data_IF_592612705512
#
_entry.id   IF_592612705512
#
_cell.length_a   1.000
_cell.length_b   1.000
_cell.length_c   1.000
_cell.angle_alpha   90.00
_cell.angle_beta   90.00
_cell.angle_gamma   90.00
#
_symmetry.space_group_name_H-M   'P 1'
#
loop_
_entity.id
_entity.type
_entity.pdbx_description
1 polymer ?
#
# COMPACT_ATOMS: atom_id res chain seq x y z
N UNK A 1 -2.63 45.84 -72.75
CA UNK A 1 -1.74 45.96 -71.49
C UNK A 1 -2.82 45.79 -70.91
N UNK A 2 -1.50 45.18 -69.50
CA UNK A 2 -2.00 43.89 -68.51
C UNK A 2 -2.44 45.11 -67.32
N UNK A 3 -3.13 44.57 -66.26
CA UNK A 3 -2.62 44.54 -65.03
C UNK A 3 -4.20 43.88 -64.46
N UNK A 4 -4.22 42.50 -63.48
CA UNK A 4 -3.28 42.44 -62.13
C UNK A 4 -4.37 42.76 -61.38
N UNK A 5 -5.06 41.58 -60.34
CA UNK A 5 -5.69 41.70 -59.16
C UNK A 5 -6.46 40.92 -58.70
N UNK A 6 -5.73 39.70 -58.81
CA UNK A 6 -6.04 38.36 -57.02
C UNK A 6 -7.11 38.85 -56.19
N UNK A 7 -8.27 37.51 -56.70
CA UNK A 7 -9.30 37.84 -55.40
C UNK A 7 -8.37 36.74 -54.08
N UNK A 8 -8.26 37.36 -53.02
CA UNK A 8 -7.72 37.21 -51.99
C UNK A 8 -8.81 36.09 -51.38
N UNK A 9 -8.66 34.53 -51.04
CA UNK A 9 -9.44 34.17 -50.33
C UNK A 9 -9.57 34.11 -48.87
N UNK A 10 -10.79 34.69 -47.65
CA UNK A 10 -10.73 34.43 -46.39
C UNK A 10 -9.94 33.72 -45.67
N UNK A 11 -8.86 34.22 -44.84
CA UNK A 11 -8.28 33.40 -43.45
C UNK A 11 -9.27 31.92 -43.33
N UNK A 12 -8.92 30.74 -43.85
CA UNK A 12 -9.32 29.91 -42.94
C UNK A 12 -9.04 29.72 -41.81
N UNK A 13 -10.22 29.38 -40.68
CA UNK A 13 -10.07 29.14 -39.26
C UNK A 13 -8.94 28.06 -39.02
N UNK A 14 -8.32 28.78 -38.21
CA UNK A 14 -7.45 28.43 -37.14
C UNK A 14 -8.20 27.20 -36.17
N UNK A 15 -8.31 25.86 -36.48
CA UNK A 15 -8.90 25.16 -35.83
C UNK A 15 -7.43 25.09 -34.52
N UNK A 16 -7.69 25.55 -33.20
CA UNK A 16 -7.17 24.89 -32.19
C UNK A 16 -7.21 23.22 -31.82
N UNK A 17 -6.18 22.83 -32.24
CA UNK A 17 -6.27 21.43 -31.85
C UNK A 17 -5.49 21.30 -30.36
N UNK A 18 -6.72 20.73 -29.52
CA UNK A 18 -6.66 20.78 -28.06
C UNK A 18 -5.76 19.53 -28.26
N UNK A 19 -4.93 19.69 -27.54
CA UNK A 19 -3.98 18.49 -27.35
C UNK A 19 -4.42 17.23 -25.93
N UNK A 20 -4.95 15.94 -26.44
CA UNK A 20 -5.65 15.32 -25.06
C UNK A 20 -4.74 15.26 -23.87
N UNK A 21 -5.35 15.93 -22.69
CA UNK A 21 -4.26 16.14 -21.65
C UNK A 21 -4.52 14.46 -20.90
N UNK A 22 -2.65 14.59 -20.66
CA UNK A 22 -2.40 12.86 -20.15
C UNK A 22 -3.53 12.41 -18.94
N UNK A 23 -3.72 11.04 -18.82
CA UNK A 23 -4.81 10.60 -18.31
C UNK A 23 -3.74 10.98 -16.55
N UNK A 24 -4.34 11.47 -15.52
CA UNK A 24 -3.98 11.52 -14.13
C UNK A 24 -3.81 10.07 -14.06
N UNK A 25 -3.09 9.19 -13.66
CA UNK A 25 -3.16 8.04 -13.08
C UNK A 25 -3.05 7.99 -11.17
N UNK A 26 -4.12 7.86 -10.61
CA UNK A 26 -4.19 7.53 -9.69
C UNK A 26 -3.18 6.42 -8.50
N UNK A 27 -2.21 7.02 -7.74
CA UNK A 27 -1.38 6.34 -6.80
C UNK A 27 -2.31 5.25 -6.25
N UNK A 28 -2.41 3.96 -6.21
CA UNK A 28 -2.85 2.85 -5.23
C UNK A 28 -2.59 2.99 -3.64
N UNK A 29 -3.87 3.24 -3.00
CA UNK A 29 -4.02 3.29 -1.85
C UNK A 29 -2.98 2.10 -0.89
N UNK A 30 -3.00 3.05 0.57
CA UNK A 30 -2.02 2.36 0.55
C UNK A 30 -2.57 1.63 2.43
N UNK A 31 -2.08 0.52 2.78
CA UNK A 31 -2.74 -0.20 4.08
C UNK A 31 -1.50 -0.10 5.35
N UNK A 32 -2.24 0.16 6.35
CA UNK A 32 -1.36 -0.42 7.44
C UNK A 32 -1.55 -2.20 7.61
N UNK A 33 -0.16 -2.88 7.59
CA UNK A 33 -0.72 -4.29 8.33
C UNK A 33 -0.65 -4.37 10.08
N UNK A 34 -1.32 -4.64 11.11
CA UNK A 34 -1.49 -4.73 12.56
C UNK A 34 -1.63 -6.06 12.97
N UNK A 35 -0.77 -6.45 14.11
CA UNK A 35 -1.07 -7.30 14.90
C UNK A 35 -1.46 -6.76 16.35
N UNK A 36 -2.85 -7.86 16.56
CA UNK A 36 -3.15 -7.82 17.58
C UNK A 36 -2.83 -8.63 18.74
N UNK A 37 -3.00 -8.17 20.06
CA UNK A 37 -2.88 -8.79 21.83
C UNK A 37 -4.06 -9.58 21.55
N UNK A 38 -3.37 -10.64 21.72
CA UNK A 38 -4.18 -11.56 22.94
C UNK A 38 -3.37 -12.14 24.25
N UNK A 39 -4.23 -13.13 24.97
CA UNK A 39 -3.62 -13.66 26.35
C UNK A 39 -2.77 -15.18 25.89
N UNK A 40 -2.72 -15.64 24.82
CA UNK A 40 -2.41 -16.75 24.41
C UNK A 40 -0.95 -16.89 23.63
N UNK A 41 -0.64 -16.32 23.07
CA UNK A 41 0.33 -16.11 21.78
C UNK A 41 1.72 -16.22 22.54
N UNK A 42 2.38 -16.55 22.62
CA UNK A 42 3.99 -16.29 23.05
C UNK A 42 4.49 -15.26 22.74
N UNK A 43 5.74 -14.59 23.52
CA UNK A 43 5.68 -13.44 22.68
C UNK A 43 6.66 -13.02 21.88
N UNK A 44 7.75 -14.21 22.53
CA UNK A 44 8.92 -14.94 21.41
C UNK A 44 8.18 -15.39 19.76
N UNK A 45 7.35 -16.22 20.15
CA UNK A 45 6.28 -16.41 18.48
C UNK A 45 6.48 -15.10 17.95
N UNK A 46 5.19 -13.70 18.51
CA UNK A 46 5.88 -12.72 17.88
C UNK A 46 6.80 -12.35 17.11
N UNK A 47 7.73 -12.50 18.17
CA UNK A 47 8.97 -11.34 17.38
C UNK A 47 9.56 -12.44 16.27
N UNK A 48 9.63 -13.61 16.18
CA UNK A 48 9.86 -14.41 15.41
C UNK A 48 8.55 -14.37 14.17
N UNK A 49 7.46 -13.95 14.18
CA UNK A 49 6.40 -13.63 12.81
C UNK A 49 7.02 -12.38 12.41
N UNK A 50 7.06 -11.01 13.48
CA UNK A 50 7.76 -10.43 12.23
C UNK A 50 9.15 -10.47 11.75
N UNK A 51 10.20 -11.07 12.45
CA UNK A 51 11.27 -11.01 11.62
C UNK A 51 11.02 -11.87 10.76
N UNK A 52 10.19 -12.99 10.39
CA UNK A 52 10.08 -13.99 9.26
C UNK A 52 9.18 -12.95 8.26
N UNK A 53 8.27 -12.91 8.62
CA UNK A 53 6.75 -12.24 7.38
C UNK A 53 7.31 -10.49 7.21
N UNK A 54 7.70 -9.78 7.79
CA UNK A 54 7.97 -8.49 7.96
C UNK A 54 9.90 -8.11 7.62
N UNK A 55 10.48 -9.35 8.00
CA UNK A 55 11.88 -9.18 7.17
C UNK A 55 12.78 -8.07 8.70
N UNK A 56 12.13 -7.83 9.66
CA UNK A 56 12.61 -7.19 10.71
C UNK A 56 13.99 -7.71 11.27
N UNK A 57 14.78 -6.98 12.00
CA UNK A 57 15.92 -7.55 12.93
C UNK A 57 15.13 -7.53 14.53
N UNK A 58 15.98 -8.49 15.16
CA UNK A 58 14.93 -8.45 16.48
C UNK A 58 14.80 -7.75 17.39
N UNK A 59 15.71 -6.70 17.23
CA UNK A 59 15.46 -5.59 17.98
C UNK A 59 14.41 -4.89 17.68
N UNK A 60 13.95 -4.33 16.14
CA UNK A 60 12.69 -3.86 15.60
C UNK A 60 11.55 -4.51 16.30
N UNK A 61 11.76 -6.19 16.00
CA UNK A 61 10.46 -6.83 16.27
C UNK A 61 10.21 -7.31 18.04
N UNK A 62 11.22 -6.90 18.62
CA UNK A 62 10.70 -6.92 19.92
C UNK A 62 10.48 -5.70 20.03
N UNK A 63 10.63 -4.57 19.79
CA UNK A 63 10.00 -3.29 20.06
C UNK A 63 8.48 -3.52 19.31
N UNK A 64 7.96 -3.81 18.54
CA UNK A 64 6.49 -3.92 18.31
C UNK A 64 6.15 -5.05 19.02
N UNK A 65 6.22 -6.14 18.79
CA UNK A 65 5.83 -6.96 19.94
C UNK A 65 5.63 -6.39 21.59
N UNK A 66 6.78 -5.46 22.08
CA UNK A 66 6.07 -4.94 22.98
C UNK A 66 5.09 -3.78 23.19
N UNK A 67 4.87 -3.00 22.16
CA UNK A 67 4.00 -2.19 21.62
C UNK A 67 2.57 -2.83 21.29
N UNK A 68 2.15 -4.15 21.34
CA UNK A 68 1.22 -4.92 20.70
C UNK A 68 0.47 -5.51 21.92
N UNK A 69 1.96 -6.02 22.76
CA UNK A 69 1.32 -6.77 23.98
C UNK A 69 0.90 -4.99 25.18
N UNK A 70 1.78 -4.09 25.21
CA UNK A 70 1.31 -2.50 26.22
C UNK A 70 0.13 -2.15 25.51
N UNK A 71 -0.52 -1.92 24.16
CA UNK A 71 -1.16 -0.97 23.77
C UNK A 71 -2.29 -1.72 23.36
N UNK A 72 -2.25 -2.87 23.23
CA UNK A 72 -3.10 -3.85 22.53
C UNK A 72 -3.24 -4.67 20.99
N UNK A 73 -2.51 -3.36 20.34
CA UNK A 73 -2.15 -3.48 18.90
C UNK A 73 -0.26 -2.76 18.58
N UNK A 74 0.14 -3.35 17.18
CA UNK A 74 1.41 -2.59 16.83
C UNK A 74 0.83 -2.63 15.28
N UNK A 75 1.53 -2.27 14.85
CA UNK A 75 1.67 -1.56 13.01
C UNK A 75 3.17 -2.01 12.71
N UNK A 76 2.86 -3.22 12.02
CA UNK A 76 4.12 -3.51 10.89
C UNK A 76 4.77 -3.46 10.13
N UNK A 77 4.15 -2.59 9.15
CA UNK A 77 4.20 -1.39 8.05
C UNK A 77 3.40 -1.52 7.77
N UNK A 78 3.71 -0.26 6.52
CA UNK A 78 2.69 -0.11 5.05
C UNK A 78 2.77 -0.38 3.91
N UNK A 79 1.98 -0.84 2.94
CA UNK A 79 1.58 -1.69 1.43
C UNK A 79 0.62 -0.86 0.84
N UNK A 80 0.99 -1.56 -0.22
CA UNK A 80 -0.12 -1.71 -1.41
C UNK A 80 -1.27 -2.69 -1.17
N UNK A 81 -2.59 -1.89 -1.25
CA UNK A 81 -3.50 -3.85 -1.05
C UNK A 81 -3.56 -5.17 -1.39
N UNK A 82 -2.50 -5.38 -2.06
CA UNK A 82 -2.03 -6.84 -2.42
C UNK A 82 -1.12 -7.13 -1.56
N UNK A 83 -0.09 -6.60 -1.38
CA UNK A 83 0.43 -7.17 -0.65
C UNK A 83 0.54 -6.91 1.18
N UNK A 84 -0.23 -6.25 1.37
CA UNK A 84 -0.84 -6.27 2.88
C UNK A 84 -1.72 -7.54 2.93
N UNK A 85 -2.67 -7.81 2.14
CA UNK A 85 -3.66 -9.01 2.31
C UNK A 85 -2.62 -9.92 1.72
N UNK A 86 -1.63 -10.01 1.35
CA UNK A 86 -0.43 -11.48 1.44
C UNK A 86 0.05 -11.80 2.58
N UNK A 87 0.32 -10.49 3.33
CA UNK A 87 1.10 -10.11 4.84
C UNK A 87 0.43 -10.81 5.85
N UNK A 88 -0.95 -10.27 5.50
CA UNK A 88 -1.41 -10.72 6.92
C UNK A 88 -2.41 -12.30 6.34
N UNK A 89 -2.57 -13.07 5.23
CA UNK A 89 -2.57 -14.38 4.95
C UNK A 89 -1.51 -14.84 5.57
N UNK A 90 -0.09 -14.59 5.05
CA UNK A 90 0.73 -15.16 5.68
C UNK A 90 0.85 -15.10 7.27
N UNK A 91 1.08 -14.23 7.51
CA UNK A 91 0.55 -14.44 9.89
C UNK A 91 -0.21 -15.03 9.87
N UNK A 92 -1.45 -15.33 9.57
CA UNK A 92 -2.91 -16.00 9.87
C UNK A 92 -2.03 -17.74 9.75
N UNK A 93 -1.60 -17.93 8.52
CA UNK A 93 -1.49 -19.36 8.34
C UNK A 93 -0.70 -19.78 9.30
N UNK A 94 0.49 -18.96 9.36
CA UNK A 94 1.47 -19.54 9.86
C UNK A 94 1.30 -19.54 11.67
N UNK A 95 0.24 -18.57 12.29
CA UNK A 95 -0.37 -18.69 13.64
C UNK A 95 -0.94 -19.66 14.00
N UNK A 96 -1.85 -20.12 12.51
CA UNK A 96 -2.93 -21.15 12.66
C UNK A 96 -1.95 -22.41 12.83
N UNK A 97 -0.66 -22.27 12.03
CA UNK A 97 -0.06 -23.68 12.10
C UNK A 97 0.34 -24.56 13.27
N UNK A 98 1.15 -23.27 14.24
CA UNK A 98 1.76 -23.24 15.64
C UNK A 98 0.04 -23.29 16.96
N UNK A 99 -0.70 -23.45 16.40
CA UNK A 99 -2.11 -23.54 17.51
C UNK A 99 -1.72 -22.13 18.34
N UNK A 100 -1.48 -20.81 17.58
CA UNK A 100 -1.94 -19.69 17.92
C UNK A 100 -2.92 -18.48 17.80
N UNK A 101 -3.51 -18.19 18.66
CA UNK A 101 -5.11 -17.08 18.28
C UNK A 101 -4.28 -15.99 17.62
N UNK A 102 -3.28 -15.39 17.45
CA UNK A 102 -2.38 -14.24 17.14
C UNK A 102 -2.98 -14.01 15.75
N UNK A 103 -3.91 -12.64 16.04
CA UNK A 103 -4.88 -11.85 15.08
C UNK A 103 -3.91 -11.05 14.31
N UNK A 104 -4.19 -10.76 12.75
CA UNK A 104 -3.50 -10.29 12.15
C UNK A 104 -4.35 -9.35 10.91
N UNK A 105 -4.38 -7.99 10.74
CA UNK A 105 -5.08 -7.46 9.91
C UNK A 105 -4.45 -6.21 9.58
N UNK A 106 -5.12 -5.38 8.26
CA UNK A 106 -5.16 -4.43 8.08
C UNK A 106 -6.17 -3.70 7.83
N UNK A 107 -5.66 -1.51 7.78
CA UNK A 107 -6.09 -0.94 7.76
C UNK A 107 -5.93 0.26 6.37
N UNK A 108 -6.84 0.94 5.91
CA UNK A 108 -6.48 1.95 4.89
C UNK A 108 -6.04 3.06 5.42
N UNK A 109 -5.21 3.58 4.84
CA UNK A 109 -4.22 4.65 5.51
C UNK A 109 -5.02 5.91 5.23
#
# INVERSE_FOLDING_TARGET
MAADGEQRPPAGERGLAVAEARPKLKKPPLFRVILLNDDYTPMDFVVEVLERVFGMDRTRATRIMLEVHTQGKGVCGVYTYEIAETKVAQVSAYAEQHQHPLLCTMEEV
#
